data_IF_562925615729
#
_entry.id   IF_562925615729
#
_cell.length_a   1.000
_cell.length_b   1.000
_cell.length_c   1.000
_cell.angle_alpha   90.00
_cell.angle_beta   90.00
_cell.angle_gamma   90.00
#
_symmetry.space_group_name_H-M   'P 1'
#
loop_
_entity.id
_entity.type
_entity.pdbx_description
1 polymer ?
#
# COMPACT_ATOMS: atom_id res chain seq x y z
N UNK A 1 35.01 16.43 33.04
CA UNK A 1 33.43 16.93 32.94
C UNK A 1 32.76 18.05 32.61
N UNK A 2 32.89 19.22 33.84
CA UNK A 2 32.73 20.37 33.65
C UNK A 2 31.97 20.87 32.40
N UNK A 3 33.54 21.26 31.51
CA UNK A 3 32.98 22.33 30.59
C UNK A 3 32.27 22.11 29.88
N UNK A 4 31.63 20.96 29.59
CA UNK A 4 30.36 20.47 28.80
C UNK A 4 29.27 20.65 29.40
N UNK A 5 28.62 20.79 30.46
CA UNK A 5 27.88 21.00 31.47
C UNK A 5 27.52 22.59 31.59
N UNK A 6 28.45 23.33 31.46
CA UNK A 6 28.50 25.02 31.11
C UNK A 6 28.12 25.36 29.69
N UNK A 7 28.74 24.49 28.72
CA UNK A 7 28.26 25.06 27.80
C UNK A 7 26.56 24.54 27.15
N UNK A 8 26.53 23.32 27.78
CA UNK A 8 24.74 23.21 27.56
C UNK A 8 24.40 24.13 28.31
N UNK A 9 24.41 24.81 29.79
CA UNK A 9 23.39 25.39 30.84
C UNK A 9 23.47 27.09 29.72
N UNK A 10 24.45 27.60 28.63
CA UNK A 10 24.40 28.81 28.27
C UNK A 10 23.79 28.20 27.07
N UNK A 11 23.55 27.46 26.48
CA UNK A 11 23.36 27.04 25.11
C UNK A 11 21.07 27.17 25.73
N UNK A 12 20.74 26.70 26.72
CA UNK A 12 19.68 26.72 27.03
C UNK A 12 19.39 27.74 27.45
N UNK A 13 19.95 28.73 28.33
CA UNK A 13 19.68 29.94 28.59
C UNK A 13 19.15 31.13 27.10
N UNK A 14 20.67 30.27 26.50
CA UNK A 14 20.23 31.64 24.83
C UNK A 14 19.17 31.13 24.23
N UNK A 15 18.30 29.97 24.53
CA UNK A 15 17.15 29.38 23.47
C UNK A 15 15.98 30.03 24.40
N UNK A 16 15.94 29.58 25.82
CA UNK A 16 14.94 30.60 26.57
C UNK A 16 14.95 31.94 26.40
N UNK A 17 15.87 32.54 25.98
CA UNK A 17 15.47 34.51 26.17
C UNK A 17 15.14 34.08 24.91
N UNK A 18 15.45 33.88 23.60
CA UNK A 18 14.97 33.61 22.41
C UNK A 18 13.12 33.16 21.87
N UNK A 19 13.26 32.80 22.52
CA UNK A 19 11.50 32.03 22.76
C UNK A 19 10.97 32.83 23.39
N UNK A 20 11.55 33.49 24.56
CA UNK A 20 10.71 34.42 25.12
C UNK A 20 10.37 35.78 24.03
N UNK A 21 11.24 36.31 23.54
CA UNK A 21 11.58 37.21 22.75
C UNK A 21 10.41 37.23 21.25
N UNK A 22 10.57 36.12 21.01
CA UNK A 22 9.21 35.45 19.91
C UNK A 22 7.90 35.70 20.54
N UNK A 23 7.84 35.29 21.49
CA UNK A 23 6.58 35.18 22.08
C UNK A 23 5.97 36.40 22.30
N UNK A 24 6.67 37.68 22.56
CA UNK A 24 6.31 38.92 22.99
C UNK A 24 6.02 39.71 21.73
N UNK A 25 6.70 39.02 20.47
CA UNK A 25 6.82 39.91 19.27
C UNK A 25 5.66 39.19 18.94
N UNK A 26 5.30 38.09 19.11
CA UNK A 26 4.09 37.26 18.97
C UNK A 26 2.44 38.16 19.49
N UNK A 27 2.87 38.02 20.48
CA UNK A 27 1.72 38.79 21.21
C UNK A 27 1.82 40.54 20.70
N UNK A 28 2.26 41.03 20.18
CA UNK A 28 2.24 42.47 19.93
C UNK A 28 1.90 42.59 18.67
N UNK A 29 1.48 40.92 17.87
CA UNK A 29 1.49 40.93 15.98
C UNK A 29 -0.21 40.50 16.59
N UNK A 30 -0.89 41.63 16.81
CA UNK A 30 -2.52 42.17 16.42
C UNK A 30 -2.65 42.05 15.15
N UNK A 31 -3.05 40.36 14.89
CA UNK A 31 -3.47 39.90 13.89
C UNK A 31 -4.95 40.59 13.67
N UNK A 32 -5.26 41.76 13.23
CA UNK A 32 -6.82 41.90 12.58
C UNK A 32 -7.14 41.00 11.27
N UNK A 33 -7.33 39.70 11.55
CA UNK A 33 -7.87 38.68 10.47
C UNK A 33 -9.27 39.78 10.25
N UNK A 34 -9.22 40.36 9.25
CA UNK A 34 -10.30 41.00 8.30
C UNK A 34 -11.68 39.60 8.29
N UNK A 35 -12.74 40.17 9.62
CA UNK A 35 -13.68 38.64 9.05
C UNK A 35 -14.56 39.12 8.12
N UNK A 36 -14.64 38.23 6.95
CA UNK A 36 -15.48 39.24 5.62
C UNK A 36 -16.78 39.78 6.34
N UNK A 37 -16.98 40.71 5.56
CA UNK A 37 -18.37 41.36 5.89
C UNK A 37 -19.68 41.16 5.86
N UNK A 38 -19.49 40.13 4.72
CA UNK A 38 -20.61 39.12 4.73
C UNK A 38 -21.24 38.31 5.77
N UNK A 39 -19.95 38.00 6.86
CA UNK A 39 -20.27 36.95 7.81
C UNK A 39 -21.27 37.66 9.12
N UNK A 40 -21.28 39.34 9.19
CA UNK A 40 -22.21 40.08 10.04
C UNK A 40 -23.02 39.92 10.10
N UNK A 41 -24.17 39.60 8.35
CA UNK A 41 -25.17 39.58 7.84
C UNK A 41 -25.76 38.22 8.00
N UNK A 42 -24.72 36.98 7.98
CA UNK A 42 -25.22 35.89 8.03
C UNK A 42 -25.41 35.60 9.28
N UNK A 43 -25.25 35.95 10.50
CA UNK A 43 -25.52 35.51 11.95
C UNK A 43 -26.95 35.48 12.24
N UNK A 44 -27.91 35.51 11.40
CA UNK A 44 -29.53 34.98 11.86
C UNK A 44 -29.66 33.81 10.99
N UNK A 45 -29.43 33.68 9.76
CA UNK A 45 -29.90 32.72 8.92
C UNK A 45 -28.45 31.27 8.17
N UNK A 46 -27.74 31.63 8.89
CA UNK A 46 -26.17 30.49 8.29
C UNK A 46 -26.44 29.33 9.25
N UNK A 47 -27.22 28.44 9.29
CA UNK A 47 -26.91 27.53 10.63
C UNK A 47 -26.80 25.95 9.85
N UNK A 48 -25.56 25.02 9.94
CA UNK A 48 -25.91 23.94 9.67
C UNK A 48 -25.06 23.51 8.19
N UNK A 49 -25.48 23.99 7.03
CA UNK A 49 -25.85 23.68 5.58
C UNK A 49 -24.58 23.72 5.24
N UNK A 50 -23.92 25.15 5.31
CA UNK A 50 -22.57 25.14 4.47
C UNK A 50 -21.68 24.15 5.07
N UNK A 51 -21.00 23.99 6.52
CA UNK A 51 -20.54 23.35 7.06
C UNK A 51 -20.75 21.46 6.93
N UNK A 52 -21.57 21.32 7.09
CA UNK A 52 -21.78 19.79 6.16
C UNK A 52 -21.95 19.80 5.27
N UNK A 53 -21.94 20.71 4.21
CA UNK A 53 -21.61 20.17 2.60
C UNK A 53 -20.14 20.09 2.32
N UNK A 54 -19.49 21.27 3.18
CA UNK A 54 -17.76 21.12 3.18
C UNK A 54 -17.31 19.74 3.88
N UNK A 55 -17.67 18.93 5.25
CA UNK A 55 -17.89 17.89 5.43
C UNK A 55 -18.06 16.89 4.70
N UNK A 56 -19.07 16.62 4.20
CA UNK A 56 -19.19 15.91 2.82
C UNK A 56 -18.63 16.03 1.71
N UNK A 57 -17.63 17.19 0.98
CA UNK A 57 -16.78 16.86 -0.20
C UNK A 57 -15.94 16.28 0.50
N UNK A 58 -15.02 16.81 1.89
CA UNK A 58 -14.07 16.32 2.42
C UNK A 58 -13.80 15.03 2.66
N UNK A 59 -15.06 14.19 3.43
CA UNK A 59 -15.89 12.71 3.35
C UNK A 59 -15.79 12.28 2.24
N UNK A 60 -15.61 12.62 0.78
CA UNK A 60 -15.91 12.01 -0.39
C UNK A 60 -14.62 11.90 -1.20
N UNK A 61 -13.86 13.21 -0.74
CA UNK A 61 -12.28 13.06 -0.85
C UNK A 61 -11.58 11.79 -0.08
N UNK A 62 -11.83 11.94 0.69
CA UNK A 62 -11.48 10.55 2.00
C UNK A 62 -11.65 9.36 1.28
N UNK A 63 -12.94 9.12 0.63
CA UNK A 63 -13.85 7.91 0.53
C UNK A 63 -12.78 7.64 -1.11
N UNK A 64 -12.95 8.71 -2.13
CA UNK A 64 -11.91 8.34 -3.10
C UNK A 64 -10.70 8.07 -3.19
N UNK A 65 -10.34 8.38 -2.20
CA UNK A 65 -8.49 8.17 -1.95
C UNK A 65 -8.34 6.97 -1.22
N UNK A 66 -9.21 6.83 -0.07
CA UNK A 66 -9.41 4.88 -0.04
C UNK A 66 -9.63 4.13 -1.24
N UNK A 67 -10.68 4.27 -1.64
CA UNK A 67 -10.89 3.55 -2.83
C UNK A 67 -9.71 3.27 -3.83
N UNK A 68 -9.03 4.42 -4.04
CA UNK A 68 -7.68 4.44 -4.86
C UNK A 68 -6.48 3.44 -4.52
N UNK A 69 -6.61 3.58 -3.20
CA UNK A 69 -5.45 3.01 -2.51
C UNK A 69 -5.86 1.29 -2.07
N UNK A 70 -7.04 1.23 -2.03
CA UNK A 70 -7.74 -0.34 -2.10
C UNK A 70 -7.38 -1.07 -3.72
N UNK A 71 -7.73 0.08 -4.57
CA UNK A 71 -7.22 -0.83 -5.88
C UNK A 71 -5.89 -0.67 -6.04
N UNK A 72 -5.01 0.12 -5.79
CA UNK A 72 -3.23 -0.04 -6.04
C UNK A 72 -3.08 -1.19 -4.87
N UNK A 73 -3.05 -1.84 -4.18
CA UNK A 73 -3.05 -2.61 -3.40
C UNK A 73 -3.42 -4.15 -3.94
N UNK A 74 -4.56 -3.90 -4.48
CA UNK A 74 -4.96 -5.27 -5.16
C UNK A 74 -4.26 -5.03 -6.77
N UNK A 75 -3.70 -4.53 -6.88
CA UNK A 75 -2.94 -3.80 -8.38
C UNK A 75 -1.23 -4.61 -7.93
N UNK A 76 -1.12 -3.98 -6.91
CA UNK A 76 0.35 -4.56 -6.26
C UNK A 76 0.63 -6.06 -5.83
N UNK A 77 -0.52 -6.56 -5.09
CA UNK A 77 -0.25 -7.71 -4.80
C UNK A 77 -0.57 -8.84 -5.52
N UNK A 78 -1.48 -8.46 -7.02
CA UNK A 78 -1.58 -9.03 -7.84
C UNK A 78 -0.18 -9.04 -9.24
N UNK A 79 0.22 -8.20 -8.98
CA UNK A 79 1.22 -7.82 -10.02
C UNK A 79 2.39 -8.61 -9.76
N UNK A 80 3.68 -9.11 -10.59
CA UNK A 80 4.64 -9.69 -10.74
C UNK A 80 5.50 -8.54 -10.52
N UNK A 81 6.76 -8.14 -9.62
CA UNK A 81 6.97 -6.98 -8.80
C UNK A 81 8.70 -6.47 -9.76
N UNK A 82 8.36 -7.62 -10.27
CA UNK A 82 9.89 -7.70 -12.42
C UNK A 82 9.03 -6.33 -13.27
N UNK A 83 8.00 -6.00 -12.52
CA UNK A 83 7.71 -4.96 -13.74
C UNK A 83 7.10 -3.08 -13.10
N UNK A 84 7.95 -2.91 -11.64
CA UNK A 84 7.31 -1.85 -11.09
C UNK A 84 9.07 -0.72 -11.59
N UNK A 85 8.56 0.30 -11.57
CA UNK A 85 9.56 1.10 -11.28
C UNK A 85 10.10 1.69 -10.02
N UNK A 86 11.41 2.16 -9.82
CA UNK A 86 11.36 2.42 -8.81
C UNK A 86 10.13 3.76 -7.70
N UNK A 87 9.98 4.46 -8.76
CA UNK A 87 8.65 5.49 -7.95
C UNK A 87 7.18 4.37 -7.16
N UNK A 88 6.99 3.19 -7.76
CA UNK A 88 6.25 2.47 -7.92
C UNK A 88 6.45 1.56 -6.08
N UNK A 89 7.71 1.51 -6.48
CA UNK A 89 8.54 0.89 -5.34
C UNK A 89 8.27 1.55 -3.85
N UNK A 90 8.76 2.82 -3.91
CA UNK A 90 8.70 3.86 -2.83
C UNK A 90 7.31 4.14 -2.61
N UNK A 91 6.17 4.14 -3.20
CA UNK A 91 4.62 4.08 -3.04
C UNK A 91 4.32 2.88 -2.47
N UNK A 92 4.79 1.95 -2.73
CA UNK A 92 4.10 0.44 -1.98
C UNK A 92 4.65 0.45 -0.42
N UNK A 93 6.10 0.82 -0.08
CA UNK A 93 6.44 0.89 0.76
C UNK A 93 6.19 2.26 2.04
N UNK A 94 5.44 3.20 0.99
CA UNK A 94 5.07 4.34 1.65
C UNK A 94 3.48 4.16 1.93
N UNK A 95 2.84 3.73 1.70
CA UNK A 95 0.97 3.55 1.93
C UNK A 95 0.40 2.49 1.62
N UNK A 96 1.28 1.04 1.54
CA UNK A 96 0.02 -0.45 1.64
C UNK A 96 0.90 -0.95 2.94
N UNK A 97 0.34 -2.12 3.41
CA UNK A 97 0.51 -2.67 4.16
C UNK A 97 1.72 -3.76 4.53
N UNK A 98 2.44 -4.19 5.85
CA UNK A 98 3.82 -5.03 5.50
C UNK A 98 3.59 -6.49 4.38
N UNK A 99 2.37 -6.30 3.93
CA UNK A 99 2.20 -7.96 3.15
C UNK A 99 2.68 -7.44 1.53
N UNK A 100 2.40 -6.01 1.65
CA UNK A 100 2.64 -6.12 -0.17
C UNK A 100 3.84 -5.67 0.04
N UNK A 101 4.60 -5.19 0.98
CA UNK A 101 5.89 -4.53 1.35
C UNK A 101 6.51 -6.50 1.07
N UNK A 102 6.22 -7.36 1.31
CA UNK A 102 7.13 -8.58 2.19
C UNK A 102 7.19 -9.10 0.54
N UNK A 103 5.85 -9.61 -0.29
CA UNK A 103 6.10 -10.19 -1.33
C UNK A 103 6.43 -9.47 -2.50
N UNK A 104 6.84 -7.80 -2.44
CA UNK A 104 8.18 -6.97 -3.37
C UNK A 104 9.45 -7.63 -2.48
N UNK A 105 9.72 -7.56 -1.49
CA UNK A 105 10.93 -8.11 -1.07
C UNK A 105 11.16 -9.97 -1.06
N UNK A 106 10.29 -10.47 -0.77
CA UNK A 106 10.45 -11.76 -1.56
C UNK A 106 10.80 -12.09 -3.39
N UNK A 107 10.35 -11.59 -3.82
CA UNK A 107 10.32 -10.96 -5.23
C UNK A 107 11.70 -11.04 -5.55
N UNK A 108 12.46 -9.87 -5.27
CA UNK A 108 14.15 -9.19 -5.23
C UNK A 108 14.99 -10.40 -4.36
N UNK A 109 14.73 -11.50 -3.63
CA UNK A 109 15.76 -12.53 -2.95
C UNK A 109 15.65 -13.88 -4.10
N UNK A 110 14.36 -13.72 -4.81
CA UNK A 110 13.98 -14.71 -5.90
C UNK A 110 14.53 -14.43 -6.99
N UNK A 111 15.07 -13.64 -7.51
CA UNK A 111 16.38 -13.03 -8.53
C UNK A 111 17.41 -13.00 -8.06
N UNK A 112 18.04 -12.86 -7.18
CA UNK A 112 19.63 -12.76 -6.52
C UNK A 112 19.97 -14.79 -6.46
N UNK A 113 18.68 -16.04 -6.16
CA UNK A 113 18.86 -17.25 -6.78
C UNK A 113 19.08 -17.59 -7.91
N UNK A 114 18.86 -16.78 -8.67
CA UNK A 114 18.50 -17.07 -10.48
C UNK A 114 19.64 -16.24 -11.27
N UNK A 115 20.68 -15.99 -10.98
CA UNK A 115 21.62 -15.36 -11.84
C UNK A 115 22.94 -15.97 -11.28
N UNK A 116 22.99 -17.34 -10.29
CA UNK A 116 23.99 -17.78 -10.26
C UNK A 116 24.77 -18.63 -11.39
N UNK A 117 25.99 -18.95 -11.87
CA UNK A 117 26.34 -19.67 -12.67
C UNK A 117 25.77 -20.68 -12.85
N UNK A 118 25.19 -21.26 -14.14
CA UNK A 118 24.71 -22.59 -14.57
C UNK A 118 25.70 -23.53 -14.28
N UNK A 119 25.79 -24.73 -13.43
CA UNK A 119 26.86 -25.93 -13.25
C UNK A 119 25.43 -27.00 -13.11
N UNK A 120 25.23 -27.62 -14.24
CA UNK A 120 24.74 -28.74 -14.68
C UNK A 120 25.50 -29.95 -13.45
N UNK A 121 24.57 -30.50 -12.76
CA UNK A 121 24.50 -31.97 -12.34
C UNK A 121 23.83 -32.70 -11.32
N UNK A 122 22.91 -33.86 -11.16
CA UNK A 122 21.67 -34.39 -11.04
C UNK A 122 21.69 -35.20 -9.90
N UNK A 123 20.37 -35.83 -9.59
CA UNK A 123 20.32 -36.91 -8.86
C UNK A 123 19.38 -37.02 -7.77
N UNK A 124 18.08 -37.14 -7.98
CA UNK A 124 17.40 -37.40 -7.03
C UNK A 124 17.77 -38.77 -5.71
N UNK A 125 17.29 -39.01 -4.42
CA UNK A 125 16.12 -39.87 -4.38
C UNK A 125 15.76 -39.46 -2.99
N UNK A 126 14.69 -39.89 -3.23
CA UNK A 126 13.56 -39.71 -1.95
C UNK A 126 13.69 -40.20 -0.45
N UNK A 127 13.28 -39.20 0.55
CA UNK A 127 13.45 -40.02 1.84
C UNK A 127 11.84 -39.02 2.59
N UNK A 128 10.87 -39.76 2.59
CA UNK A 128 9.78 -39.51 3.77
C UNK A 128 10.44 -39.07 5.36
N UNK A 129 10.10 -37.93 5.82
CA UNK A 129 9.53 -37.66 7.35
C UNK A 129 9.02 -36.71 7.41
N UNK A 130 7.24 -36.72 7.72
CA UNK A 130 6.68 -35.92 8.90
C UNK A 130 6.92 -35.38 9.51
N UNK A 131 6.91 -34.02 9.71
CA UNK A 131 6.20 -32.89 10.71
C UNK A 131 5.07 -31.98 10.29
N UNK A 132 3.89 -32.61 11.43
CA UNK A 132 2.48 -32.13 11.16
C UNK A 132 2.48 -30.34 11.44
N UNK A 133 1.52 -29.25 10.65
CA UNK A 133 1.23 -27.94 10.87
C UNK A 133 -0.13 -28.30 10.36
N UNK A 134 -1.03 -27.56 11.38
CA UNK A 134 -2.31 -27.75 11.05
C UNK A 134 -2.83 -27.04 9.73
N UNK A 135 -3.68 -27.64 8.69
CA UNK A 135 -4.48 -27.62 7.82
C UNK A 135 -5.69 -26.59 7.93
N UNK A 136 -5.27 -25.15 7.71
CA UNK A 136 -6.58 -24.44 7.74
C UNK A 136 -7.32 -24.54 5.94
N UNK A 137 -8.31 -25.32 6.47
CA UNK A 137 -9.31 -25.79 5.43
C UNK A 137 -9.19 -24.65 4.22
N UNK A 138 -8.61 -24.65 3.33
CA UNK A 138 -8.69 -24.44 1.90
C UNK A 138 -10.27 -24.70 1.21
N UNK A 139 -11.03 -23.20 1.35
CA UNK A 139 -12.44 -23.88 0.63
C UNK A 139 -11.91 -23.43 -0.61
N UNK A 140 -12.10 -24.76 -1.05
CA UNK A 140 -11.80 -24.99 -3.02
C UNK A 140 -13.11 -24.15 -3.37
N UNK A 141 -12.83 -22.92 -3.71
CA UNK A 141 -14.08 -21.92 -4.65
C UNK A 141 -14.02 -22.46 -6.55
N UNK A 142 -14.76 -22.87 -6.92
CA UNK A 142 -14.93 -22.88 -8.23
C UNK A 142 -15.10 -21.64 -8.53
N UNK A 143 -14.85 -21.05 -9.72
CA UNK A 143 -14.74 -19.50 -10.49
C UNK A 143 -15.43 -19.80 -11.85
N UNK A 144 -16.30 -18.98 -12.02
CA UNK A 144 -16.88 -18.89 -13.64
C UNK A 144 -16.59 -17.59 -14.17
N UNK A 145 -15.84 -18.07 -15.41
CA UNK A 145 -16.05 -16.64 -16.20
C UNK A 145 -16.51 -16.58 -17.42
N UNK A 146 -17.41 -15.76 -17.72
CA UNK A 146 -18.11 -15.79 -18.97
C UNK A 146 -17.06 -14.80 -19.77
N UNK A 147 -16.88 -15.21 -21.58
CA UNK A 147 -16.11 -14.50 -22.28
C UNK A 147 -16.63 -14.89 -23.33
N UNK A 148 -16.23 -13.96 -24.42
CA UNK A 148 -16.24 -13.88 -25.78
C UNK A 148 -15.76 -14.85 -26.65
N UNK A 149 -16.13 -15.46 -27.85
CA UNK A 149 -15.15 -16.64 -28.35
C UNK A 149 -13.85 -15.83 -28.87
N UNK A 150 -12.61 -16.42 -28.22
CA UNK A 150 -11.65 -15.96 -28.45
C UNK A 150 -10.31 -17.46 -28.13
N UNK A 151 -8.77 -16.28 -27.81
CA UNK A 151 -7.72 -17.06 -27.62
C UNK A 151 -7.33 -16.53 -26.21
N UNK A 152 -7.21 -17.37 -24.71
CA UNK A 152 -7.12 -16.24 -23.84
C UNK A 152 -6.25 -16.82 -22.98
N UNK A 153 -5.00 -16.03 -22.71
CA UNK A 153 -4.21 -16.64 -21.62
C UNK A 153 -4.58 -16.16 -20.27
N UNK A 154 -4.84 -17.81 -19.50
CA UNK A 154 -5.47 -17.78 -18.24
C UNK A 154 -4.25 -18.09 -17.34
N UNK A 155 -3.91 -17.31 -15.96
CA UNK A 155 -2.92 -17.38 -15.03
C UNK A 155 -3.57 -17.58 -13.35
N UNK A 156 -3.31 -18.28 -12.77
CA UNK A 156 -3.35 -18.76 -11.70
C UNK A 156 -2.05 -18.68 -10.76
N UNK A 157 -2.09 -18.25 -9.27
CA UNK A 157 -1.14 -18.23 -8.43
C UNK A 157 -1.61 -18.61 -7.48
N UNK A 158 -0.84 -19.00 -6.12
CA UNK A 158 -1.03 -19.36 -5.17
C UNK A 158 -0.06 -17.82 -3.93
N UNK A 159 -0.66 -17.39 -3.21
CA UNK A 159 -0.52 -16.39 -2.89
C UNK A 159 1.08 -17.11 -1.44
N UNK A 160 0.58 -18.18 -0.81
CA UNK A 160 1.37 -19.19 0.05
C UNK A 160 2.59 -19.47 -0.79
N UNK A 161 2.16 -20.15 -1.86
CA UNK A 161 3.15 -20.87 -2.97
C UNK A 161 3.92 -20.58 -3.86
N UNK A 162 4.73 -20.06 -4.23
CA UNK A 162 5.45 -19.53 -5.48
C UNK A 162 5.43 -20.20 -6.26
N UNK A 163 4.12 -21.19 -6.68
CA UNK A 163 3.47 -21.91 -7.52
C UNK A 163 2.68 -20.82 -8.61
N UNK A 164 3.44 -20.74 -9.76
CA UNK A 164 2.09 -20.13 -10.55
C UNK A 164 2.13 -21.01 -11.78
N UNK A 165 0.65 -21.07 -12.72
CA UNK A 165 -0.05 -21.92 -13.90
C UNK A 165 -0.38 -20.66 -14.65
N UNK A 166 0.02 -21.26 -15.99
CA UNK A 166 -0.67 -20.51 -17.32
C UNK A 166 -1.02 -21.25 -18.23
N UNK A 167 -2.10 -21.20 -18.17
CA UNK A 167 -2.82 -22.15 -19.35
C UNK A 167 -3.08 -20.94 -20.61
N UNK A 168 -3.07 -21.67 -21.90
CA UNK A 168 -3.31 -20.97 -22.91
C UNK A 168 -4.99 -21.87 -24.08
N UNK A 169 -5.82 -20.48 -23.72
CA UNK A 169 -7.13 -21.56 -23.50
C UNK A 169 -7.69 -21.13 -25.12
N UNK A 170 -8.23 -21.64 -26.10
CA UNK A 170 -8.87 -21.24 -26.96
C UNK A 170 -10.62 -21.53 -26.61
N UNK A 171 -11.12 -20.27 -26.83
CA UNK A 171 -12.89 -21.08 -26.38
C UNK A 171 -13.80 -20.80 -28.11
N UNK A 172 -14.21 -21.37 -28.50
CA UNK A 172 -15.49 -21.46 -29.33
C UNK A 172 -17.02 -21.09 -28.74
N UNK A 173 -17.79 -20.40 -29.91
CA UNK A 173 -19.07 -20.05 -29.67
C UNK A 173 -19.59 -21.18 -29.06
N UNK A 174 -20.10 -20.77 -27.67
CA UNK A 174 -21.65 -21.78 -26.82
C UNK A 174 -20.30 -23.26 -25.93
N UNK A 175 -18.52 -22.87 -26.22
CA UNK A 175 -17.93 -24.05 -25.51
C UNK A 175 -17.35 -23.01 -23.93
N UNK A 176 -17.63 -23.76 -23.03
CA UNK A 176 -17.07 -24.41 -21.76
C UNK A 176 -15.66 -24.87 -21.24
N UNK A 177 -14.62 -24.30 -21.15
CA UNK A 177 -13.83 -25.24 -20.79
C UNK A 177 -12.94 -25.12 -19.29
N UNK A 178 -13.32 -25.86 -18.56
CA UNK A 178 -12.93 -26.56 -16.84
C UNK A 178 -11.33 -26.61 -16.78
N UNK A 179 -10.92 -25.34 -16.16
CA UNK A 179 -9.23 -25.34 -15.77
C UNK A 179 -9.11 -25.64 -14.54
N UNK A 180 -8.32 -26.31 -14.03
CA UNK A 180 -7.92 -26.84 -12.34
C UNK A 180 -6.67 -26.22 -12.57
N UNK A 181 -6.46 -26.06 -11.60
CA UNK A 181 -5.08 -25.27 -10.87
C UNK A 181 -4.37 -25.95 -9.84
N UNK A 182 -3.30 -26.50 -9.74
CA UNK A 182 -2.64 -27.04 -9.14
C UNK A 182 -1.42 -25.79 -8.31
N UNK A 183 -2.37 -25.58 -7.37
CA UNK A 183 -1.26 -24.54 -7.10
C UNK A 183 -0.43 -24.86 -5.12
#
# INVERSE_FOLDING_TARGET
MESRSLSVTRHMQRTATLAREVLERAKTRKLHWPLPTELQRRTFQEGASEDAHLAAAFASVAEHLSHISAECENYYCCVPPFQFKEHEVAHIFRYHSRQASENLLKAFKNEEYKTGPIVEEPGCPDTESSALVPVKNAQLKDIYIEVSPGIYTVCASSCEDTVRQTHLVQIQPEESVNLTFDL
#
